data_IF_336579379484
#
_entry.id   IF_336579379484
#
_cell.length_a   1.000
_cell.length_b   1.000
_cell.length_c   1.000
_cell.angle_alpha   90.00
_cell.angle_beta   90.00
_cell.angle_gamma   90.00
#
_symmetry.space_group_name_H-M   'P 1'
#
loop_
_entity.id
_entity.type
_entity.pdbx_description
1 polymer ?
#
# COMPACT_ATOMS: atom_id res chain seq x y z
N UNK A 1 -16.89 66.84 -47.16
CA UNK A 1 -16.78 66.75 -45.82
C UNK A 1 -16.46 65.32 -45.70
N UNK A 2 -15.48 64.28 -45.96
CA UNK A 2 -15.45 63.06 -45.98
C UNK A 2 -14.49 62.66 -44.29
N UNK A 3 -15.33 62.00 -43.45
CA UNK A 3 -14.87 62.09 -42.16
C UNK A 3 -14.23 60.25 -42.09
N UNK A 4 -13.13 60.45 -42.06
CA UNK A 4 -12.07 59.32 -41.56
C UNK A 4 -12.47 58.44 -40.50
N UNK A 5 -12.53 57.63 -40.55
CA UNK A 5 -12.97 56.82 -39.43
C UNK A 5 -11.65 55.57 -38.96
N UNK A 6 -10.89 55.83 -38.20
CA UNK A 6 -9.83 55.08 -37.40
C UNK A 6 -9.91 53.52 -36.50
N UNK A 7 -10.04 53.03 -37.11
CA UNK A 7 -10.04 51.40 -36.59
C UNK A 7 -8.72 51.21 -35.82
N UNK A 8 -8.78 51.08 -34.53
CA UNK A 8 -7.69 50.56 -33.80
C UNK A 8 -8.01 48.98 -33.22
N UNK A 9 -7.01 48.48 -34.38
CA UNK A 9 -6.88 46.65 -34.20
C UNK A 9 -6.45 46.61 -32.30
N UNK A 10 -6.87 46.20 -31.35
CA UNK A 10 -6.26 45.60 -30.32
C UNK A 10 -5.43 44.57 -30.20
N UNK A 11 -4.11 44.20 -30.09
CA UNK A 11 -3.55 42.80 -29.51
C UNK A 11 -3.82 42.47 -28.50
N UNK A 12 -4.63 41.09 -28.09
CA UNK A 12 -4.59 40.48 -27.37
C UNK A 12 -3.55 39.92 -27.21
N UNK A 13 -2.82 40.20 -26.44
CA UNK A 13 -1.50 38.95 -25.99
C UNK A 13 -2.34 37.91 -25.02
N UNK A 14 -2.32 36.56 -25.93
CA UNK A 14 -2.81 35.50 -24.96
C UNK A 14 -1.68 35.09 -24.10
N UNK A 15 -1.44 35.08 -22.63
CA UNK A 15 -0.84 34.55 -21.72
C UNK A 15 -1.12 33.16 -21.66
N UNK A 16 -0.70 32.92 -23.01
CA UNK A 16 -0.05 31.04 -22.65
C UNK A 16 0.83 30.75 -21.30
N UNK A 17 0.45 30.53 -20.20
CA UNK A 17 1.28 30.85 -18.98
C UNK A 17 0.80 28.83 -18.15
N UNK A 18 1.59 28.47 -17.84
CA UNK A 18 1.78 27.73 -16.88
C UNK A 18 0.63 26.37 -16.57
N UNK A 19 0.03 25.88 -18.09
CA UNK A 19 -0.77 23.91 -17.61
C UNK A 19 0.20 23.60 -17.71
N UNK A 20 1.92 23.78 -17.85
CA UNK A 20 2.32 22.42 -17.75
C UNK A 20 2.89 21.68 -16.31
N UNK A 21 2.75 22.43 -15.63
CA UNK A 21 3.22 22.29 -14.02
C UNK A 21 2.46 21.35 -13.38
N UNK A 22 1.16 21.24 -13.56
CA UNK A 22 -0.14 21.00 -12.97
C UNK A 22 -0.40 19.38 -13.67
N UNK A 23 0.00 18.74 -14.63
CA UNK A 23 -0.12 17.38 -15.60
C UNK A 23 0.30 16.15 -14.41
N UNK A 24 1.79 16.60 -13.93
CA UNK A 24 2.35 15.15 -13.41
C UNK A 24 1.31 14.49 -12.25
N UNK A 25 0.81 15.62 -11.65
CA UNK A 25 0.54 15.34 -9.82
C UNK A 25 -1.36 14.60 -10.47
N UNK A 26 -1.77 14.99 -11.69
CA UNK A 26 -3.21 14.91 -11.96
C UNK A 26 -3.42 13.48 -11.95
N UNK A 27 -2.28 12.27 -12.87
CA UNK A 27 -2.56 10.93 -12.95
C UNK A 27 -2.98 10.35 -11.49
N UNK A 28 -1.91 10.56 -10.61
CA UNK A 28 -2.27 9.81 -9.62
C UNK A 28 -3.51 9.73 -8.94
N UNK A 29 -4.02 11.16 -9.17
CA UNK A 29 -5.50 11.48 -8.31
C UNK A 29 -6.70 10.81 -8.87
N UNK A 30 -6.54 10.11 -10.35
CA UNK A 30 -7.48 9.47 -10.81
C UNK A 30 -7.61 8.72 -10.48
N UNK A 31 -9.00 8.53 -9.76
CA UNK A 31 -9.68 6.87 -8.78
C UNK A 31 -9.40 5.64 -9.66
N UNK A 32 -9.16 5.53 -10.87
CA UNK A 32 -9.13 4.29 -12.14
C UNK A 32 -7.56 4.20 -11.36
N UNK A 33 -6.79 5.01 -11.94
CA UNK A 33 -5.09 4.80 -12.02
C UNK A 33 -4.92 5.04 -10.23
N UNK A 34 -5.55 5.19 -8.95
CA UNK A 34 -4.85 5.02 -8.05
C UNK A 34 -5.60 3.51 -7.36
N UNK A 35 -6.70 3.24 -7.42
CA UNK A 35 -6.75 1.56 -7.45
C UNK A 35 -5.56 0.92 -8.13
N UNK A 36 -5.26 1.04 -9.18
CA UNK A 36 -4.34 0.20 -9.77
C UNK A 36 -2.85 0.33 -9.10
N UNK A 37 -2.48 0.99 -8.44
CA UNK A 37 -1.28 1.43 -8.16
C UNK A 37 -1.02 0.90 -6.53
N UNK A 38 0.33 0.36 -6.56
CA UNK A 38 0.68 0.03 -4.96
C UNK A 38 -0.01 1.01 -3.55
N UNK A 39 0.22 1.98 -4.10
CA UNK A 39 -0.14 2.93 -2.54
C UNK A 39 -1.88 2.88 -2.18
N UNK A 40 -2.51 2.74 -3.06
CA UNK A 40 -3.90 2.80 -3.34
C UNK A 40 -4.26 1.04 -2.35
N UNK A 41 -3.29 0.22 -3.34
CA UNK A 41 -3.85 -1.28 -2.45
C UNK A 41 -3.28 -1.51 -1.31
N UNK A 42 -1.80 -0.56 -0.87
CA UNK A 42 -1.52 -0.85 1.08
C UNK A 42 -2.44 -0.08 1.29
N UNK A 43 -3.50 1.28 1.11
CA UNK A 43 -4.35 2.08 1.98
C UNK A 43 -5.81 1.37 1.68
N UNK A 44 -6.01 -0.14 1.18
CA UNK A 44 -7.12 -0.64 1.05
C UNK A 44 -8.25 0.37 0.54
N UNK A 45 -8.10 1.00 -0.72
CA UNK A 45 -8.79 1.97 -1.10
C UNK A 45 -10.59 1.58 -1.61
N UNK A 46 -10.16 0.16 -2.31
CA UNK A 46 -10.90 -0.76 -2.83
C UNK A 46 -11.85 -1.24 -1.23
N UNK A 47 -11.21 -1.58 -0.30
CA UNK A 47 -11.99 -2.62 0.95
C UNK A 47 -12.64 -1.36 1.15
N UNK A 48 -12.12 0.06 1.56
CA UNK A 48 -12.53 0.94 2.25
C UNK A 48 -14.23 1.86 1.58
N UNK A 49 -13.82 1.93 0.05
CA UNK A 49 -15.10 2.17 -0.66
C UNK A 49 -16.20 1.17 -0.98
N UNK A 50 -16.32 -0.12 -0.87
CA UNK A 50 -16.80 -1.13 -0.93
C UNK A 50 -17.61 -1.32 0.89
N UNK A 51 -16.67 -0.97 1.36
CA UNK A 51 -17.26 -1.25 3.09
C UNK A 51 -18.52 -0.42 3.25
N UNK A 52 -19.37 -1.30 3.56
CA UNK A 52 -21.23 -1.00 3.84
C UNK A 52 -22.03 -1.70 4.10
N UNK A 53 -22.68 -1.45 5.45
CA UNK A 53 -23.61 -2.40 6.10
C UNK A 53 -24.19 -3.54 5.05
N UNK A 54 -24.16 -4.93 5.47
CA UNK A 54 -24.31 -5.75 4.38
C UNK A 54 -23.73 -5.85 3.50
N UNK A 55 -22.63 -5.57 3.24
CA UNK A 55 -21.55 -5.74 2.39
C UNK A 55 -20.78 -7.17 2.71
N UNK A 56 -19.60 -7.48 2.19
CA UNK A 56 -18.70 -8.57 2.39
C UNK A 56 -17.75 -8.21 3.60
N UNK A 57 -17.76 -8.74 4.62
CA UNK A 57 -16.52 -8.62 5.98
C UNK A 57 -15.02 -8.89 4.69
N UNK A 58 -14.06 -7.61 4.89
CA UNK A 58 -12.58 -8.24 4.20
C UNK A 58 -12.11 -7.73 5.28
N UNK A 59 -10.79 -8.59 5.23
CA UNK A 59 -9.43 -7.73 5.65
C UNK A 59 -8.26 -7.63 4.83
N UNK A 60 -7.31 -6.91 4.76
CA UNK A 60 -5.96 -7.10 4.47
C UNK A 60 -5.17 -6.57 5.06
N UNK A 61 -4.20 -7.20 5.03
CA UNK A 61 -2.89 -7.09 6.06
C UNK A 61 -1.60 -7.31 4.83
N UNK A 62 -1.09 -6.19 5.20
CA UNK A 62 0.53 -6.03 4.67
C UNK A 62 1.12 -6.04 5.65
N UNK A 63 2.32 -7.19 5.03
CA UNK A 63 3.70 -6.88 5.87
C UNK A 63 5.08 -6.67 5.50
N UNK A 64 5.41 -5.39 5.15
CA UNK A 64 6.64 -4.58 4.80
C UNK A 64 8.20 -5.57 5.46
N UNK A 65 8.74 -5.95 5.04
CA UNK A 65 10.12 -6.84 5.22
C UNK A 65 11.16 -6.31 4.95
N UNK A 66 11.25 -4.59 4.93
CA UNK A 66 12.14 -4.25 4.20
C UNK A 66 11.77 -4.18 2.52
N UNK A 67 11.32 -3.18 1.64
CA UNK A 67 10.45 -3.12 0.43
C UNK A 67 11.44 -3.93 -0.73
N UNK A 68 12.73 -3.66 -0.62
CA UNK A 68 13.48 -4.42 -1.68
C UNK A 68 13.61 -5.95 -1.35
N UNK A 69 13.79 -6.01 -0.09
CA UNK A 69 13.56 -7.76 0.17
C UNK A 69 12.51 -8.55 -0.02
N UNK A 70 11.52 -8.19 0.90
CA UNK A 70 10.00 -8.87 0.96
C UNK A 70 8.65 -8.03 1.28
N UNK A 71 7.82 -8.24 0.51
CA UNK A 71 6.29 -7.62 1.10
C UNK A 71 5.27 -8.70 1.31
N UNK A 72 4.52 -9.00 1.86
CA UNK A 72 3.51 -10.00 1.78
C UNK A 72 2.03 -9.20 2.28
N UNK A 73 1.59 -9.56 1.26
CA UNK A 73 0.17 -9.30 1.07
C UNK A 73 -0.63 -10.51 1.74
N UNK A 74 -2.14 -10.25 3.15
CA UNK A 74 -2.85 -11.31 3.15
C UNK A 74 -4.56 -11.07 3.19
N UNK A 75 -5.15 -11.26 2.12
CA UNK A 75 -6.34 -11.05 2.23
C UNK A 75 -7.38 -11.89 2.48
N UNK A 76 -8.47 -11.72 3.73
CA UNK A 76 -9.06 -12.42 4.07
C UNK A 76 -10.47 -11.97 4.13
N UNK A 77 -11.24 -13.09 3.30
CA UNK A 77 -12.97 -13.03 2.69
C UNK A 77 -13.58 -13.75 3.75
N UNK A 78 -13.74 -13.03 4.68
CA UNK A 78 -15.03 -13.49 5.69
C UNK A 78 -16.17 -14.12 5.35
N UNK A 79 -16.60 -15.51 5.64
CA UNK A 79 -18.07 -16.27 5.07
C UNK A 79 -18.93 -15.99 6.22
N UNK A 80 -20.44 -16.49 6.36
CA UNK A 80 -21.31 -16.27 7.37
C UNK A 80 -21.12 -17.33 7.67
N UNK A 81 -20.74 -18.61 7.52
CA UNK A 81 -20.49 -20.16 8.20
C UNK A 81 -19.22 -19.73 8.81
N UNK A 82 -18.37 -18.62 9.06
CA UNK A 82 -17.27 -18.29 9.74
C UNK A 82 -15.97 -18.58 8.86
N UNK A 83 -16.00 -19.14 8.71
CA UNK A 83 -14.98 -19.80 7.26
C UNK A 83 -14.39 -18.55 6.66
N UNK A 84 -13.10 -18.44 6.06
CA UNK A 84 -12.44 -17.97 5.43
C UNK A 84 -11.82 -18.16 4.17
N UNK A 85 -12.12 -17.45 2.95
CA UNK A 85 -11.30 -17.95 2.40
C UNK A 85 -9.60 -16.88 1.98
N UNK A 86 -8.39 -17.09 2.34
CA UNK A 86 -6.88 -16.51 2.66
C UNK A 86 -6.37 -16.67 1.59
N UNK A 87 -6.52 -15.45 0.69
CA UNK A 87 -5.63 -14.95 -0.08
C UNK A 87 -3.90 -14.59 0.03
N UNK A 88 -2.95 -15.11 -0.51
CA UNK A 88 -1.59 -14.53 -0.35
C UNK A 88 -0.59 -14.21 -1.32
N UNK A 89 -0.12 -13.05 -1.09
CA UNK A 89 0.42 -12.45 -2.01
C UNK A 89 2.15 -12.29 -1.62
N UNK A 90 3.00 -12.84 -2.15
CA UNK A 90 4.71 -12.44 -1.91
C UNK A 90 5.38 -11.72 -2.88
N UNK A 91 5.89 -10.58 -2.90
CA UNK A 91 6.70 -10.38 -3.26
C UNK A 91 8.27 -10.74 -2.50
N UNK A 92 9.32 -10.77 -3.38
CA UNK A 92 10.74 -10.90 -2.90
C UNK A 92 11.50 -11.01 -3.80
N UNK A 93 12.69 -10.35 -3.39
CA UNK A 93 13.92 -10.38 -4.60
C UNK A 93 13.59 -9.22 -5.28
N UNK A 94 12.84 -8.44 -5.11
CA UNK A 94 13.13 -6.81 -6.03
C UNK A 94 14.32 -6.27 -6.30
N UNK A 95 14.81 -6.38 -7.63
CA UNK A 95 16.09 -5.55 -8.32
C UNK A 95 15.26 -4.13 -8.06
N UNK A 96 15.87 -3.05 -7.59
CA UNK A 96 15.59 -1.75 -7.56
C UNK A 96 14.61 -1.24 -8.88
N UNK A 97 15.54 -1.99 -10.20
CA UNK A 97 14.94 -1.12 -11.43
C UNK A 97 13.35 -1.21 -11.99
N UNK A 98 12.99 -2.58 -11.68
CA UNK A 98 11.79 -3.39 -12.60
C UNK A 98 10.24 -2.94 -12.27
N UNK A 99 10.32 -2.03 -11.28
CA UNK A 99 8.68 -1.67 -10.88
C UNK A 99 8.16 -0.03 -11.01
N UNK A 100 9.17 0.56 -11.71
CA UNK A 100 8.86 1.86 -12.07
C UNK A 100 9.04 2.31 -13.46
N UNK A 101 9.85 1.66 -13.81
CA UNK A 101 10.33 2.18 -15.34
C UNK A 101 9.88 1.43 -16.51
N UNK A 102 8.98 -0.11 -16.15
CA UNK A 102 8.68 0.08 -17.61
C UNK A 102 7.49 -0.98 -17.62
N UNK A 103 6.45 0.05 -17.66
CA UNK A 103 5.32 0.46 -18.79
C UNK A 103 5.28 0.26 -19.94
N UNK A 104 5.82 -0.02 -20.53
CA UNK A 104 5.97 -0.01 -22.14
C UNK A 104 4.60 -0.01 -22.34
N UNK A 105 4.08 0.84 -23.02
CA UNK A 105 2.93 0.85 -23.78
C UNK A 105 2.45 -0.52 -24.64
N UNK A 106 2.94 -1.53 -24.59
CA UNK A 106 3.10 -2.80 -25.60
C UNK A 106 2.20 -4.07 -24.43
N UNK A 107 2.58 -3.90 -23.59
CA UNK A 107 1.82 -5.19 -23.22
C UNK A 107 0.29 -4.44 -22.09
N UNK A 108 -0.37 -3.65 -22.64
CA UNK A 108 -1.90 -3.77 -22.56
C UNK A 108 -2.65 -5.17 -21.82
N UNK A 109 -2.17 -6.32 -21.78
CA UNK A 109 -2.60 -7.15 -21.47
C UNK A 109 -2.47 -7.80 -20.57
N UNK A 110 -0.94 -7.59 -19.61
CA UNK A 110 -0.86 -7.70 -18.09
C UNK A 110 -0.95 -6.48 -16.75
N UNK A 111 -1.72 -5.48 -16.43
CA UNK A 111 -2.33 -4.85 -16.04
C UNK A 111 -1.83 -5.22 -14.61
N UNK A 112 -2.02 -6.23 -14.59
CA UNK A 112 -1.02 -7.16 -12.64
C UNK A 112 0.03 -7.04 -13.10
N UNK A 113 0.63 -6.86 -14.27
CA UNK A 113 2.26 -7.21 -14.45
C UNK A 113 3.27 -6.76 -13.54
N UNK A 114 2.99 -5.29 -13.20
CA UNK A 114 3.74 -4.99 -12.13
C UNK A 114 3.85 -5.61 -10.49
N UNK A 115 3.12 -6.57 -10.57
CA UNK A 115 2.72 -7.51 -9.13
C UNK A 115 3.02 -8.77 -9.43
N UNK A 116 4.16 -8.96 -10.20
CA UNK A 116 4.22 -10.39 -9.81
C UNK A 116 4.34 -11.33 -8.69
N UNK A 117 3.47 -11.20 -7.65
CA UNK A 117 3.16 -11.71 -6.30
C UNK A 117 3.35 -13.35 -6.68
N UNK A 118 4.05 -14.03 -6.02
CA UNK A 118 3.94 -15.86 -5.97
C UNK A 118 2.75 -15.45 -5.17
N UNK A 119 2.02 -16.38 -5.64
CA UNK A 119 0.20 -16.42 -4.88
C UNK A 119 0.35 -17.78 -4.09
N UNK A 120 -0.50 -17.55 -2.91
CA UNK A 120 -0.21 -18.78 -2.33
C UNK A 120 -1.98 -18.50 -2.18
N UNK A 121 -2.95 -19.49 -2.08
CA UNK A 121 -4.59 -19.41 -1.37
C UNK A 121 -4.94 -20.28 -0.34
N UNK A 122 -6.15 -20.57 0.54
CA UNK A 122 -5.88 -21.34 1.84
C UNK A 122 -7.67 -20.85 1.90
N UNK A 123 -8.03 -21.89 2.29
CA UNK A 123 -9.50 -22.21 3.32
C UNK A 123 -9.19 -22.18 4.77
N UNK A 124 -9.59 -21.08 5.46
CA UNK A 124 -9.36 -21.11 7.15
C UNK A 124 -11.14 -21.84 7.52
N UNK A 125 -10.87 -22.61 8.59
CA UNK A 125 -11.93 -23.41 8.91
C UNK A 125 -12.32 -21.78 9.93
N UNK A 126 -13.48 -22.41 10.62
CA UNK A 126 -14.57 -21.03 10.94
C UNK A 126 -13.20 -21.15 12.76
N UNK A 127 -13.02 -22.23 13.57
CA UNK A 127 -11.60 -21.81 14.59
C UNK A 127 -10.59 -21.13 14.30
N UNK A 128 -9.93 -21.68 12.96
CA UNK A 128 -8.57 -20.71 12.38
C UNK A 128 -9.26 -19.42 12.39
N UNK A 129 -10.21 -18.97 11.70
CA UNK A 129 -10.62 -17.77 11.69
C UNK A 129 -11.14 -17.00 12.93
N UNK A 130 -11.29 -17.61 13.89
CA UNK A 130 -11.68 -17.21 14.95
C UNK A 130 -10.61 -16.74 16.08
N UNK A 131 -9.50 -18.02 16.42
CA UNK A 131 -8.08 -17.97 16.57
C UNK A 131 -7.35 -16.19 15.79
N UNK A 132 -7.93 -16.39 14.43
CA UNK A 132 -6.81 -14.98 14.00
C UNK A 132 -7.61 -14.31 14.53
N UNK A 133 -9.02 -13.63 14.58
CA UNK A 133 -9.56 -12.15 14.81
C UNK A 133 -9.51 -12.41 16.34
N UNK A 134 -9.34 -12.99 16.99
CA UNK A 134 -8.85 -13.26 18.76
C UNK A 134 -7.39 -12.67 18.52
N UNK A 135 -6.55 -12.81 18.15
CA UNK A 135 -5.32 -12.56 18.08
C UNK A 135 -4.65 -11.01 17.38
N UNK A 136 -5.85 -10.83 16.14
CA UNK A 136 -6.18 -9.20 15.47
C UNK A 136 -6.61 -8.13 16.94
N UNK A 137 -7.58 -8.42 17.33
CA UNK A 137 -8.19 -8.13 18.66
C UNK A 137 -7.32 -7.76 19.68
N UNK A 138 -6.45 -8.66 20.24
CA UNK A 138 -5.37 -8.83 21.25
C UNK A 138 -4.14 -7.55 20.37
N UNK A 139 -4.39 -7.52 19.46
CA UNK A 139 -3.26 -6.46 18.69
C UNK A 139 -3.91 -5.36 18.89
N UNK A 140 -4.82 -4.98 18.75
CA UNK A 140 -5.91 -3.73 19.03
C UNK A 140 -6.20 -3.21 17.37
N UNK A 141 -5.71 -4.54 16.55
CA UNK A 141 -6.26 -3.99 15.27
C UNK A 141 -7.33 -3.78 14.71
N UNK A 142 -8.09 -3.55 15.83
CA UNK A 142 -9.75 -2.69 15.31
C UNK A 142 -9.78 -1.51 16.21
N UNK A 143 -8.62 -0.85 16.83
CA UNK A 143 -8.93 0.34 17.23
C UNK A 143 -8.69 1.17 16.38
N UNK A 144 -8.79 2.64 17.11
CA UNK A 144 -8.44 4.02 16.42
C UNK A 144 -6.95 4.00 15.59
N UNK A 145 -6.77 4.10 14.26
CA UNK A 145 -5.62 4.44 14.10
C UNK A 145 -4.59 5.42 14.52
N UNK A 146 -3.42 5.02 14.46
CA UNK A 146 -2.32 5.97 14.97
C UNK A 146 -1.96 6.90 14.28
N UNK A 147 -2.69 8.05 13.94
CA UNK A 147 -2.36 9.57 13.22
C UNK A 147 -1.12 9.66 13.34
N UNK A 148 -0.67 10.40 12.39
CA UNK A 148 1.13 10.61 12.27
C UNK A 148 2.15 9.45 12.26
N UNK A 149 1.80 7.88 12.55
CA UNK A 149 2.79 7.31 12.30
C UNK A 149 3.19 7.18 10.95
N UNK A 150 4.60 7.06 10.91
CA UNK A 150 5.45 7.02 9.62
C UNK A 150 6.16 5.78 9.64
N UNK A 151 5.64 5.46 7.95
CA UNK A 151 5.99 3.74 7.43
C UNK A 151 6.94 3.90 6.13
N UNK A 152 8.19 4.00 6.84
CA UNK A 152 9.61 4.00 5.84
C UNK A 152 9.35 2.51 5.45
N UNK A 153 9.57 2.53 3.91
CA UNK A 153 9.77 1.45 2.67
C UNK A 153 11.25 0.51 3.17
N UNK A 154 11.79 1.12 3.64
CA UNK A 154 12.98 0.45 4.14
C UNK A 154 12.93 0.03 5.51
N UNK A 155 12.24 0.02 6.36
CA UNK A 155 12.15 -0.82 7.47
C UNK A 155 10.71 -1.66 7.56
N UNK A 156 10.71 -2.60 8.65
CA UNK A 156 9.78 -3.32 8.83
C UNK A 156 8.09 -2.62 9.56
N UNK A 157 7.33 -2.98 8.99
CA UNK A 157 5.99 -2.53 9.59
C UNK A 157 4.64 -3.84 9.11
N UNK A 158 3.21 -3.26 9.74
CA UNK A 158 2.16 -3.80 9.73
C UNK A 158 1.16 -2.90 9.04
N UNK A 159 0.83 -2.94 7.90
CA UNK A 159 -0.86 -2.66 8.26
C UNK A 159 -1.93 -3.71 8.09
N UNK A 160 -3.06 -3.24 8.84
CA UNK A 160 -4.45 -4.14 8.85
C UNK A 160 -5.45 -3.14 8.33
N UNK A 161 -6.26 -3.25 7.02
CA UNK A 161 -7.26 -2.80 6.94
C UNK A 161 -8.14 -3.61 6.57
N UNK A 162 -9.84 -3.13 7.31
CA UNK A 162 -10.13 -3.89 7.60
C UNK A 162 -11.70 -3.12 7.41
N UNK A 163 -12.83 -4.17 6.42
CA UNK A 163 -14.27 -3.68 6.81
C UNK A 163 -15.15 -5.14 7.38
N UNK A 164 -15.92 -4.31 8.42
CA UNK A 164 -16.61 -5.87 9.08
C UNK A 164 -18.01 -5.25 9.61
N UNK A 165 -18.89 -6.06 9.23
CA UNK A 165 -20.22 -5.63 9.37
C UNK A 165 -20.33 -4.00 8.84
N UNK A 166 -20.05 -3.46 8.18
CA UNK A 166 -19.64 -2.14 7.08
C UNK A 166 -18.75 -1.41 8.24
N UNK A 167 -18.30 -1.42 8.94
CA UNK A 167 -17.44 -0.73 9.67
C UNK A 167 -16.09 -0.73 9.08
N UNK A 168 -15.79 0.52 8.86
CA UNK A 168 -13.97 0.69 8.56
C UNK A 168 -13.27 0.65 9.61
N UNK A 169 -11.89 0.09 9.43
CA UNK A 169 -10.97 0.06 10.47
C UNK A 169 -9.49 -0.15 9.71
N UNK A 170 -8.65 0.80 10.20
CA UNK A 170 -7.56 0.69 9.71
C UNK A 170 -6.53 1.14 11.05
N UNK A 171 -5.52 -0.01 10.78
CA UNK A 171 -4.26 0.05 11.62
C UNK A 171 -2.87 -0.01 11.24
N UNK A 172 -1.82 0.26 12.09
CA UNK A 172 -0.90 0.06 11.72
C UNK A 172 0.50 0.23 12.37
N UNK A 173 1.68 -0.61 12.41
CA UNK A 173 2.55 -0.96 13.37
C UNK A 173 4.03 -0.94 13.00
N UNK A 174 4.30 -0.44 13.36
CA UNK A 174 6.27 0.08 13.01
C UNK A 174 7.28 -1.21 13.88
N UNK A 175 7.76 -1.28 13.54
CA UNK A 175 9.41 -1.61 14.47
C UNK A 175 10.39 -1.12 14.34
N UNK A 176 10.96 -0.59 15.38
CA UNK A 176 11.24 -1.26 16.70
C UNK A 176 9.90 -0.82 17.57
N UNK A 177 8.74 -0.73 17.98
CA UNK A 177 8.11 -0.69 18.69
C UNK A 177 7.52 -1.59 19.80
N UNK A 178 7.22 -0.99 20.78
CA UNK A 178 6.15 -2.19 22.00
C UNK A 178 4.95 -2.51 21.24
N UNK A 179 4.09 -1.66 20.25
CA UNK A 179 3.11 -1.65 19.92
C UNK A 179 3.36 -2.71 18.45
N UNK A 180 4.31 -3.12 17.87
CA UNK A 180 4.78 -3.82 16.90
C UNK A 180 5.41 -5.52 18.02
N UNK A 181 5.87 -5.05 18.92
CA UNK A 181 6.26 -6.25 19.44
C UNK A 181 5.27 -7.08 20.30
N UNK A 182 4.26 -6.37 20.80
CA UNK A 182 2.72 -7.12 20.76
C UNK A 182 2.03 -7.49 20.10
N UNK A 183 2.24 -7.65 18.85
CA UNK A 183 1.37 -8.28 17.71
C UNK A 183 1.69 -9.40 18.05
N UNK A 184 0.34 -10.12 18.05
CA UNK A 184 -0.08 -11.65 18.04
C UNK A 184 -0.77 -12.28 17.02
N UNK A 185 -1.13 -11.19 15.72
CA UNK A 185 -1.48 -11.89 14.58
C UNK A 185 -0.53 -12.83 13.70
N UNK A 186 0.89 -12.04 13.24
CA UNK A 186 1.73 -12.38 13.02
C UNK A 186 2.22 -13.48 12.18
N UNK A 187 2.78 -14.20 13.57
CA UNK A 187 2.76 -15.95 13.46
C UNK A 187 1.82 -16.61 13.11
N UNK A 188 0.54 -16.31 13.48
CA UNK A 188 -0.51 -17.62 12.73
C UNK A 188 -0.97 -17.11 11.41
N UNK A 189 -0.67 -15.67 10.78
CA UNK A 189 -0.34 -15.71 9.43
C UNK A 189 0.47 -16.48 8.44
N UNK A 190 1.76 -16.24 9.18
CA UNK A 190 2.90 -16.96 8.69
C UNK A 190 2.69 -18.75 8.46
N UNK A 191 1.95 -18.72 9.70
CA UNK A 191 1.69 -20.38 9.81
C UNK A 191 0.42 -20.47 8.16
N UNK A 192 -0.60 -19.91 7.91
CA UNK A 192 -1.01 -19.89 7.53
C UNK A 192 -0.97 -19.76 5.64
N UNK A 193 0.43 -19.61 5.55
CA UNK A 193 1.44 -18.92 4.28
C UNK A 193 1.67 -20.35 3.52
N UNK A 194 1.51 -20.73 2.72
CA UNK A 194 1.53 -21.69 1.95
C UNK A 194 2.46 -21.61 0.58
N UNK A 195 3.03 -20.10 0.66
CA UNK A 195 3.79 -19.78 -0.14
C UNK A 195 5.31 -20.16 -0.23
N UNK A 196 6.01 -21.29 -1.16
CA UNK A 196 7.14 -21.37 -1.14
C UNK A 196 8.72 -20.29 -0.43
N UNK A 197 8.23 -19.57 0.25
CA UNK A 197 9.58 -18.50 0.49
C UNK A 197 9.55 -17.74 1.76
N UNK A 198 11.15 -18.30 2.25
CA UNK A 198 10.61 -18.25 3.71
C UNK A 198 10.25 -16.50 4.27
N UNK A 199 9.94 -16.20 5.76
CA UNK A 199 10.04 -14.93 5.96
C UNK A 199 10.89 -14.30 5.67
N UNK A 200 10.95 -13.08 5.75
CA UNK A 200 12.09 -12.21 6.06
C UNK A 200 11.48 -11.47 7.53
N UNK A 201 12.03 -11.75 8.57
CA UNK A 201 11.72 -11.54 9.98
C UNK A 201 12.03 -10.13 10.40
N UNK A 202 11.31 -9.65 11.15
CA UNK A 202 11.75 -8.40 11.61
C UNK A 202 13.47 -8.11 12.41
N UNK A 203 14.04 -7.41 11.96
CA UNK A 203 16.04 -7.54 12.72
C UNK A 203 16.43 -6.33 13.23
N UNK A 204 17.77 -6.03 13.77
CA UNK A 204 17.58 -4.88 13.72
C UNK A 204 18.54 -4.88 12.90
N UNK A 205 18.56 -3.66 11.63
CA UNK A 205 19.43 -3.43 10.51
C UNK A 205 20.95 -2.55 11.17
N UNK A 206 21.85 -3.70 10.60
CA UNK A 206 23.27 -3.21 10.61
C UNK A 206 23.97 -1.87 9.56
N UNK A 207 24.56 -0.79 9.62
CA UNK A 207 24.73 0.56 9.32
C UNK A 207 25.19 0.22 7.89
N UNK A 208 26.03 -1.18 7.70
CA UNK A 208 25.83 -1.46 6.41
C UNK A 208 25.17 -1.78 5.86
N UNK A 209 23.89 -2.84 6.12
CA UNK A 209 22.46 -3.06 5.57
C UNK A 209 22.10 -1.67 5.21
N UNK A 210 21.85 -0.50 6.01
CA UNK A 210 21.15 0.33 5.51
C UNK A 210 21.92 1.55 4.53
N UNK A 211 22.71 1.00 3.67
CA UNK A 211 24.07 1.83 2.96
C UNK A 211 23.74 0.22 1.69
N UNK A 212 23.52 -0.54 1.71
CA UNK A 212 23.19 -1.49 0.66
C UNK A 212 22.29 -0.89 -0.26
N UNK A 213 22.51 0.11 -1.08
CA UNK A 213 21.68 0.81 -2.35
C UNK A 213 23.48 0.31 -3.44
N UNK A 214 23.39 -0.32 -4.42
CA UNK A 214 24.60 -0.55 -5.36
C UNK A 214 24.28 0.33 -6.35
N UNK A 215 23.45 0.84 -6.33
CA UNK A 215 23.40 2.39 -7.44
C UNK A 215 23.55 3.46 -6.47
N UNK A 216 23.93 3.73 -5.30
CA UNK A 216 23.71 4.96 -4.60
C UNK A 216 25.54 5.44 -5.05
N UNK A 217 25.89 6.34 -5.43
CA UNK A 217 27.52 7.11 -5.26
C UNK A 217 27.98 7.31 -3.79
N UNK A 218 28.98 6.77 -3.48
CA UNK A 218 29.66 6.84 -2.09
C UNK A 218 29.30 8.14 -1.55
N UNK A 219 29.14 7.89 -0.27
CA UNK A 219 28.36 9.10 0.55
C UNK A 219 27.19 9.50 0.78
N UNK A 220 26.28 9.00 0.01
CA UNK A 220 24.70 9.39 -0.12
C UNK A 220 24.16 8.10 0.85
N UNK A 221 23.42 8.64 1.98
CA UNK A 221 23.13 7.65 2.77
C UNK A 221 21.84 7.10 1.90
N UNK A 222 21.22 6.51 2.33
CA UNK A 222 19.88 5.42 1.69
C UNK A 222 18.96 6.49 2.36
N UNK A 223 18.53 7.59 1.34
CA UNK A 223 17.37 8.09 1.54
C UNK A 223 15.93 6.64 1.67
N UNK A 224 14.98 7.07 2.07
CA UNK A 224 13.52 6.94 1.84
C UNK A 224 13.34 6.77 0.54
N UNK A 225 13.01 5.65 -0.29
CA UNK A 225 12.08 6.18 -1.71
C UNK A 225 11.03 6.69 -1.77
N UNK A 226 10.17 6.21 -0.54
CA UNK A 226 8.34 6.27 -0.01
C UNK A 226 8.46 6.36 1.03
N UNK A 227 7.87 7.19 1.96
CA UNK A 227 7.33 7.28 2.88
C UNK A 227 5.37 7.11 3.33
N UNK A 228 4.73 6.21 3.93
CA UNK A 228 3.31 6.32 4.00
C UNK A 228 3.45 7.10 5.67
N UNK A 229 2.18 7.70 5.79
CA UNK A 229 2.17 8.31 7.28
C UNK A 229 0.29 8.24 6.79
N UNK A 230 0.02 7.31 8.44
CA UNK A 230 -1.46 7.15 8.89
C UNK A 230 -1.96 8.19 9.17
N UNK A 231 -3.13 8.28 8.82
CA UNK A 231 -4.18 9.33 8.90
C UNK A 231 -5.10 8.66 10.13
N UNK A 232 -6.26 9.73 10.33
CA UNK A 232 -6.99 9.44 11.23
C UNK A 232 -8.38 8.31 10.28
N UNK A 233 -8.25 7.98 9.46
CA UNK A 233 -9.38 7.27 8.47
C UNK A 233 -8.16 6.28 7.83
N UNK A 234 -7.49 6.03 7.90
CA UNK A 234 -6.27 4.90 7.20
C UNK A 234 -5.25 5.81 6.78
N UNK A 235 -4.22 5.39 5.57
CA UNK A 235 -3.33 6.04 4.90
C UNK A 235 -3.51 7.39 4.65
N UNK A 236 -2.79 8.64 4.87
CA UNK A 236 -2.97 10.07 4.11
C UNK A 236 -2.70 10.03 2.69
N UNK A 237 -3.59 10.64 1.87
CA UNK A 237 -3.37 10.94 0.54
C UNK A 237 -2.05 11.60 0.42
N UNK A 238 -0.97 11.50 -0.69
CA UNK A 238 0.19 12.07 -0.89
C UNK A 238 -0.46 13.25 -1.80
#
# INVERSE_FOLDING_TARGET
>A
MKKVMAAALGLTLGTISTAWAQRADRNVDQPIVRSLNWFSYVAAEDIRAACRPGGRSRLRLIYNALWEEQVRAYELFLQPDGTAGLNIGVLADQAPATIVSSITIGELGDITGPWRMRRGQRLLTAAQVGDLMGSLQASAAFGPPRDGLRLPDNDFWWTVASCRDGVWGFQAYHYPTDRFANVKFAEKLFSFDNVAIAVNRPRNLEPAELRRDPNLRPGRERADRWMLVVGKDGLRAR
#
